data_IF_187348237292
#
_entry.id   IF_187348237292
#
_cell.length_a   1.000
_cell.length_b   1.000
_cell.length_c   1.000
_cell.angle_alpha   90.00
_cell.angle_beta   90.00
_cell.angle_gamma   90.00
#
_symmetry.space_group_name_H-M   'P 1'
#
loop_
_entity.id
_entity.type
_entity.pdbx_description
1 polymer ?
#
# COMPACT_ATOMS: atom_id res chain seq x y z
N UNK A 1 23.48 65.39 6.03
CA UNK A 1 24.09 65.67 7.53
C UNK A 1 24.83 64.67 7.80
N UNK A 2 25.93 64.19 7.34
CA UNK A 2 27.21 63.38 8.65
C UNK A 2 26.97 62.08 9.43
N UNK A 3 27.72 61.37 8.78
CA UNK A 3 29.34 60.94 9.35
C UNK A 3 28.36 60.05 10.63
N UNK A 4 29.29 58.99 10.86
CA UNK A 4 31.00 58.55 10.86
C UNK A 4 30.84 57.14 10.98
N UNK A 5 31.24 56.05 10.36
CA UNK A 5 32.61 55.60 10.83
C UNK A 5 32.50 55.19 12.39
N UNK A 6 33.04 53.58 11.87
CA UNK A 6 34.29 52.89 13.29
C UNK A 6 34.29 51.47 12.75
N UNK A 7 34.74 50.66 12.05
CA UNK A 7 35.95 49.77 11.89
C UNK A 7 36.48 49.58 13.66
N UNK A 8 36.35 48.53 13.62
CA UNK A 8 37.31 46.93 13.68
C UNK A 8 37.25 46.02 14.08
N UNK A 9 37.85 44.93 12.96
CA UNK A 9 39.36 44.64 13.04
C UNK A 9 39.26 43.13 14.13
N UNK A 10 39.27 42.29 13.14
CA UNK A 10 39.77 40.94 13.63
C UNK A 10 40.39 40.32 14.61
N UNK A 11 39.74 38.97 15.33
CA UNK A 11 40.74 38.13 15.67
C UNK A 11 40.77 37.12 15.17
N UNK A 12 41.81 36.83 14.39
CA UNK A 12 42.35 35.09 13.66
C UNK A 12 42.60 34.31 14.81
N UNK A 13 42.34 33.05 15.02
CA UNK A 13 42.66 31.70 15.30
C UNK A 13 42.25 30.77 14.12
N UNK A 14 43.38 30.38 13.72
CA UNK A 14 43.58 29.07 13.27
C UNK A 14 43.91 28.02 14.33
N UNK A 15 43.04 27.16 14.11
CA UNK A 15 43.50 25.67 14.30
C UNK A 15 43.59 24.40 13.55
N UNK A 16 43.95 24.38 12.53
CA UNK A 16 44.61 23.22 11.97
C UNK A 16 44.97 22.44 13.01
N UNK A 17 44.14 21.05 13.03
CA UNK A 17 44.54 19.57 13.50
C UNK A 17 44.37 18.95 12.36
N UNK A 18 45.08 18.95 11.37
CA UNK A 18 44.72 16.96 10.67
C UNK A 18 44.75 16.05 11.32
N UNK A 19 43.89 14.86 10.95
CA UNK A 19 43.69 13.76 11.80
C UNK A 19 42.84 13.31 10.59
N UNK A 20 44.44 12.46 9.19
CA UNK A 20 43.26 11.62 8.50
C UNK A 20 43.08 10.35 9.42
N UNK A 21 42.50 9.85 9.35
CA UNK A 21 42.11 8.10 9.64
C UNK A 21 41.20 7.46 8.48
N UNK A 22 41.54 7.11 7.51
CA UNK A 22 41.23 5.98 6.34
C UNK A 22 40.50 5.31 7.24
N UNK A 23 39.17 5.49 7.00
CA UNK A 23 38.06 3.98 6.93
C UNK A 23 37.09 4.31 5.69
N UNK A 24 37.47 3.86 4.21
CA UNK A 24 36.22 3.71 3.37
C UNK A 24 35.04 2.95 3.91
N UNK A 25 34.01 3.74 4.13
CA UNK A 25 32.91 2.96 4.49
C UNK A 25 32.06 4.22 3.60
N UNK A 26 31.57 3.52 1.95
CA UNK A 26 30.69 4.06 1.50
C UNK A 26 29.45 3.90 2.46
N UNK A 27 29.00 5.19 3.15
CA UNK A 27 27.75 4.83 3.25
C UNK A 27 26.84 5.53 2.12
N UNK A 28 26.21 4.05 1.99
CA UNK A 28 24.97 4.11 0.53
C UNK A 28 23.83 4.47 1.83
N UNK A 29 23.05 5.89 1.27
CA UNK A 29 22.34 6.10 1.99
C UNK A 29 21.22 5.39 1.18
N UNK A 30 20.73 4.41 1.86
CA UNK A 30 19.66 3.48 1.37
C UNK A 30 18.49 4.83 1.88
N UNK A 31 18.03 4.88 0.56
CA UNK A 31 16.62 5.93 0.57
C UNK A 31 15.61 4.87 1.18
N UNK A 32 15.61 4.57 1.96
CA UNK A 32 14.04 3.97 2.29
C UNK A 32 13.49 5.09 1.80
N UNK A 33 12.53 4.32 0.85
CA UNK A 33 11.17 4.75 0.23
C UNK A 33 10.43 4.06 1.26
N UNK A 34 10.09 5.31 2.15
CA UNK A 34 8.56 5.15 3.09
C UNK A 34 7.55 4.44 2.23
N UNK A 35 7.03 3.42 2.17
CA UNK A 35 6.21 2.90 1.68
C UNK A 35 4.57 3.18 2.47
N UNK A 36 3.97 4.41 2.72
CA UNK A 36 2.77 5.07 3.08
C UNK A 36 1.75 4.45 2.75
N UNK A 37 0.73 3.72 3.47
CA UNK A 37 -0.52 3.51 3.09
C UNK A 37 -1.01 4.52 2.72
N UNK A 38 -1.31 4.87 1.24
CA UNK A 38 -2.49 5.53 0.73
C UNK A 38 -3.15 4.86 -0.09
N UNK A 39 -4.17 4.46 0.19
CA UNK A 39 -5.31 3.97 -0.36
C UNK A 39 -6.94 5.13 -0.41
N UNK A 40 -6.58 6.21 0.33
CA UNK A 40 -7.82 6.73 0.56
C UNK A 40 -9.51 6.17 0.87
N UNK A 41 -10.09 6.13 -0.68
CA UNK A 41 -10.87 5.67 -0.29
C UNK A 41 -11.31 3.90 -0.55
N UNK A 42 -10.16 3.87 -1.08
CA UNK A 42 -9.67 2.01 -1.31
C UNK A 42 -9.44 1.32 -0.28
N UNK A 43 -9.95 1.24 0.84
CA UNK A 43 -9.54 0.63 2.04
C UNK A 43 -10.77 -0.53 2.05
N UNK A 44 -10.09 -1.70 3.17
CA UNK A 44 -11.19 -2.45 2.99
C UNK A 44 -11.52 -2.96 4.48
N UNK A 45 -12.72 -3.09 5.22
CA UNK A 45 -13.33 -3.17 6.53
C UNK A 45 -13.90 -4.40 6.88
N UNK A 46 -13.41 -5.44 7.68
CA UNK A 46 -14.15 -6.31 8.48
C UNK A 46 -14.38 -6.19 10.03
N UNK A 47 -15.60 -5.38 10.38
CA UNK A 47 -16.19 -5.35 11.21
C UNK A 47 -15.46 -3.77 11.63
N UNK A 48 -14.56 -3.09 12.89
CA UNK A 48 -14.08 -1.99 13.28
C UNK A 48 -12.90 -2.16 12.70
N UNK A 49 -12.46 -3.09 11.99
CA UNK A 49 -11.03 -2.96 11.28
C UNK A 49 -10.98 -2.74 10.12
N UNK A 50 -10.02 -1.54 9.95
CA UNK A 50 -10.10 -0.83 8.67
C UNK A 50 -8.50 -1.16 8.22
N UNK A 51 -8.50 -1.27 6.86
CA UNK A 51 -6.81 -1.43 6.55
C UNK A 51 -7.24 -1.39 4.86
N UNK A 52 -5.91 -1.38 4.54
CA UNK A 52 -5.52 -1.30 2.98
C UNK A 52 -4.44 -1.89 2.53
N UNK A 53 -3.65 -1.50 1.02
CA UNK A 53 -2.70 -2.12 0.61
C UNK A 53 -1.85 -1.10 1.14
N UNK A 54 -0.13 -2.16 1.74
CA UNK A 54 1.16 -1.11 2.50
C UNK A 54 0.61 -1.05 4.01
N UNK A 55 -0.70 -1.57 4.88
CA UNK A 55 -0.58 -0.95 5.97
C UNK A 55 0.47 -2.31 6.62
N UNK A 56 1.21 -2.35 7.77
CA UNK A 56 1.91 -3.13 8.28
C UNK A 56 0.77 -4.66 8.56
N UNK A 57 1.41 -5.77 8.43
CA UNK A 57 0.96 -7.59 8.35
C UNK A 57 0.53 -7.33 9.83
N UNK A 58 1.53 -7.07 10.65
CA UNK A 58 1.34 -7.65 11.75
C UNK A 58 0.18 -6.58 12.92
N UNK A 59 0.16 -5.62 12.73
CA UNK A 59 -1.00 -4.77 13.08
C UNK A 59 -2.75 -5.52 12.39
N UNK A 60 -2.56 -5.06 11.27
CA UNK A 60 -3.84 -6.03 10.78
C UNK A 60 -3.99 -7.42 11.02
N UNK A 61 -3.24 -8.42 11.27
CA UNK A 61 -3.91 -9.62 11.19
C UNK A 61 -4.01 -9.52 12.63
N UNK A 62 -3.36 -9.27 13.62
CA UNK A 62 -3.49 -8.85 15.23
C UNK A 62 -5.09 -8.35 15.10
N UNK A 63 -5.55 -7.27 15.10
CA UNK A 63 -6.59 -6.53 14.35
C UNK A 63 -8.07 -7.51 14.17
N UNK A 64 -7.51 -8.25 13.32
CA UNK A 64 -8.66 -9.51 12.63
C UNK A 64 -8.86 -10.56 13.42
N UNK A 65 -7.59 -11.09 14.05
CA UNK A 65 -7.34 -12.41 14.82
C UNK A 65 -7.10 -13.21 14.04
N UNK A 66 -7.60 -14.21 14.66
CA UNK A 66 -7.52 -16.11 14.00
C UNK A 66 -8.01 -16.38 12.65
N UNK A 67 -6.85 -16.34 11.59
CA UNK A 67 -7.20 -16.83 10.10
C UNK A 67 -7.93 -18.24 10.38
N UNK A 68 -8.94 -18.38 9.31
CA UNK A 68 -9.70 -19.99 9.22
C UNK A 68 -8.53 -20.59 8.99
N UNK A 69 -7.79 -20.30 7.95
CA UNK A 69 -6.94 -21.39 7.69
C UNK A 69 -5.75 -20.21 7.09
N UNK A 70 -4.06 -20.74 6.77
CA UNK A 70 -3.15 -19.65 5.87
C UNK A 70 -2.13 -20.89 5.43
N UNK A 71 -1.77 -19.95 4.39
CA UNK A 71 -0.69 -21.03 2.88
C UNK A 71 0.28 -19.55 3.09
N UNK A 72 1.16 -20.53 2.75
CA UNK A 72 2.41 -19.72 2.04
C UNK A 72 3.14 -20.24 1.01
N UNK A 73 3.72 -19.58 -0.11
CA UNK A 73 4.46 -20.11 -1.10
C UNK A 73 5.52 -18.83 -1.69
N UNK A 74 6.37 -19.73 -2.60
CA UNK A 74 7.60 -18.82 -2.88
C UNK A 74 7.14 -17.36 -3.82
N UNK A 75 7.53 -16.25 -3.51
CA UNK A 75 7.06 -14.85 -3.99
C UNK A 75 7.81 -15.33 -5.55
N UNK A 76 7.09 -14.49 -6.39
CA UNK A 76 7.80 -14.19 -7.69
C UNK A 76 7.24 -12.86 -7.71
N UNK A 77 7.04 -12.08 -6.84
CA UNK A 77 6.77 -10.60 -7.59
C UNK A 77 7.57 -9.93 -5.99
N UNK A 78 7.87 -10.46 -5.05
CA UNK A 78 8.25 -9.71 -4.04
C UNK A 78 9.75 -10.71 -3.52
N UNK A 79 10.23 -10.29 -2.55
CA UNK A 79 11.42 -11.47 -1.76
C UNK A 79 10.77 -12.37 -0.60
N UNK A 80 11.25 -13.03 -0.86
CA UNK A 80 10.93 -14.39 0.43
C UNK A 80 9.49 -14.66 -0.20
N UNK A 81 8.52 -14.67 0.42
CA UNK A 81 7.16 -15.42 0.47
C UNK A 81 5.57 -14.66 0.46
N UNK A 82 5.08 -15.08 -0.66
CA UNK A 82 3.46 -14.67 -0.61
C UNK A 82 3.10 -15.45 0.79
N UNK A 83 2.25 -14.63 1.53
CA UNK A 83 1.53 -15.34 2.58
C UNK A 83 0.28 -14.77 2.59
N UNK A 84 -0.93 -16.45 2.36
CA UNK A 84 -2.00 -15.65 2.51
C UNK A 84 -2.51 -16.12 3.73
N UNK A 85 -3.95 -15.31 3.96
CA UNK A 85 -4.40 -15.64 5.06
C UNK A 85 -6.07 -15.15 5.30
N UNK A 86 -6.71 -16.87 4.68
CA UNK A 86 -7.97 -16.78 4.89
C UNK A 86 -9.10 -16.55 6.07
N UNK A 87 -10.01 -15.81 5.55
CA UNK A 87 -10.81 -15.31 6.76
C UNK A 87 -11.89 -15.70 6.16
N UNK A 88 -13.45 -15.38 7.02
CA UNK A 88 -15.00 -15.47 6.71
C UNK A 88 -14.97 -14.81 5.29
N UNK A 89 -15.04 -15.32 4.23
CA UNK A 89 -15.54 -14.07 3.38
C UNK A 89 -14.27 -13.75 2.18
N UNK A 90 -13.08 -13.67 3.25
CA UNK A 90 -12.28 -12.71 1.96
C UNK A 90 -10.99 -12.99 2.75
N UNK A 91 -10.08 -12.42 1.76
CA UNK A 91 -7.94 -13.44 1.73
C UNK A 91 -7.52 -12.02 1.91
N UNK A 92 -5.96 -11.99 3.02
CA UNK A 92 -5.34 -11.03 2.89
C UNK A 92 -4.04 -11.92 2.70
N UNK A 93 -3.46 -11.18 1.55
CA UNK A 93 -2.00 -11.66 0.78
C UNK A 93 -1.14 -10.36 1.80
N UNK A 94 -0.14 -10.65 2.14
CA UNK A 94 1.45 -10.44 2.85
C UNK A 94 2.07 -10.52 2.36
N UNK A 95 2.85 -9.79 2.07
CA UNK A 95 4.43 -9.51 1.49
C UNK A 95 5.51 -9.24 2.12
N UNK A 96 7.45 -8.97 1.51
CA UNK A 96 7.90 -8.48 2.40
C UNK A 96 8.43 -7.24 1.45
N UNK A 97 8.09 -5.81 1.45
CA UNK A 97 7.87 -5.57 0.80
C UNK A 97 9.40 -4.54 1.61
N UNK A 98 10.30 -4.43 1.13
CA UNK A 98 11.81 -3.32 1.30
C UNK A 98 12.03 -3.84 2.89
N UNK A 99 11.90 -5.20 3.18
CA UNK A 99 11.94 -5.96 4.44
C UNK A 99 11.13 -5.92 5.63
N UNK A 100 10.00 -5.29 5.37
CA UNK A 100 8.94 -5.18 6.34
C UNK A 100 7.53 -5.81 5.51
N UNK A 101 6.94 -6.50 6.52
CA UNK A 101 5.47 -7.43 6.19
C UNK A 101 4.26 -6.27 6.07
N UNK A 102 4.07 -6.27 4.81
CA UNK A 102 2.50 -5.26 4.53
C UNK A 102 1.79 -5.91 3.38
N UNK A 103 0.20 -5.92 3.57
CA UNK A 103 -0.66 -6.13 3.59
C UNK A 103 -0.23 -5.85 1.83
N UNK A 104 -0.42 -6.66 0.61
CA UNK A 104 -0.35 -6.20 -0.40
C UNK A 104 -1.69 -7.05 -1.41
N UNK A 105 -2.31 -7.68 -0.79
CA UNK A 105 -3.75 -8.08 -1.85
C UNK A 105 -4.86 -8.28 -0.88
N UNK A 106 -6.31 -7.80 -0.94
CA UNK A 106 -7.09 -8.56 -0.41
C UNK A 106 -8.31 -8.90 -1.40
N UNK A 107 -8.57 -10.24 -1.04
CA UNK A 107 -9.42 -10.78 -2.48
C UNK A 107 -10.74 -11.08 -1.27
N UNK A 108 -12.28 -10.42 -1.82
CA UNK A 108 -13.69 -10.82 -1.46
C UNK A 108 -13.54 -11.73 -2.49
N UNK A 109 -13.67 -13.14 -1.33
CA UNK A 109 -14.02 -14.48 -1.91
C UNK A 109 -15.51 -14.99 -2.09
N UNK A 110 -16.10 -14.51 -1.16
CA UNK A 110 -17.97 -14.95 -1.54
C UNK A 110 -18.79 -13.82 -1.85
N UNK A 111 -20.29 -13.66 -1.60
CA UNK A 111 -21.06 -13.15 -1.36
C UNK A 111 -21.76 -12.57 0.39
N UNK A 112 -21.14 -13.10 1.40
CA UNK A 112 -21.03 -12.77 2.49
C UNK A 112 -20.73 -11.59 3.29
N UNK A 113 -19.78 -11.06 2.39
CA UNK A 113 -18.69 -9.79 2.95
C UNK A 113 -19.00 -8.86 1.39
N UNK A 114 -18.73 -7.62 1.71
CA UNK A 114 -18.64 -6.15 0.62
C UNK A 114 -17.04 -5.63 1.30
N UNK A 115 -17.24 -4.91 0.19
CA UNK A 115 -15.89 -3.69 0.32
C UNK A 115 -16.71 -2.80 1.30
N UNK A 116 -15.91 -1.31 1.65
CA UNK A 116 -16.78 -0.33 2.27
C UNK A 116 -18.19 -0.08 1.45
N UNK A 117 -18.05 0.48 0.60
CA UNK A 117 -18.48 0.84 -0.74
C UNK A 117 -20.41 -0.42 -0.94
N UNK A 118 -19.89 -1.40 -0.59
CA UNK A 118 -21.13 -2.54 -0.53
C UNK A 118 -21.06 -3.19 -1.98
N UNK A 119 -19.84 -3.41 -2.56
CA UNK A 119 -19.85 -4.30 -3.54
C UNK A 119 -19.61 -5.56 -2.90
N UNK A 120 -19.52 -6.44 -3.49
CA UNK A 120 -19.51 -8.23 -3.35
C UNK A 120 -19.82 -8.72 -4.47
N UNK A 121 -19.85 -10.03 -4.44
CA UNK A 121 -19.50 -10.76 -5.28
C UNK A 121 -20.98 -11.61 -5.64
N UNK A 122 -21.40 -11.46 -7.10
CA UNK A 122 -22.63 -11.98 -7.22
C UNK A 122 -23.78 -11.34 -7.62
N UNK A 123 -22.96 -9.53 -6.98
CA UNK A 123 -24.20 -8.44 -7.23
C UNK A 123 -24.02 -8.32 -9.19
N UNK A 124 -24.64 -7.37 -9.68
CA UNK A 124 -24.94 -6.71 -10.56
C UNK A 124 -23.83 -5.87 -10.74
N UNK A 125 -23.37 -5.80 -12.31
CA UNK A 125 -21.92 -5.21 -12.64
C UNK A 125 -22.50 -3.48 -12.43
N UNK A 126 -23.37 -3.28 -12.93
CA UNK A 126 -24.33 -1.69 -13.12
C UNK A 126 -24.21 -1.69 -12.07
N UNK A 127 -25.22 -2.38 -10.42
CA UNK A 127 -25.01 -1.83 -8.98
C UNK A 127 -23.81 -1.42 -8.55
N UNK A 128 -22.93 -2.53 -9.10
CA UNK A 128 -21.64 -2.75 -8.20
C UNK A 128 -20.67 -1.01 -8.85
N UNK A 129 -20.50 -1.08 -9.87
CA UNK A 129 -20.63 0.59 -10.67
C UNK A 129 -20.96 2.04 -9.77
N UNK A 130 -22.34 1.68 -10.01
CA UNK A 130 -23.21 2.79 -9.12
C UNK A 130 -22.42 3.23 -8.03
N UNK A 131 -21.75 2.31 -7.34
CA UNK A 131 -21.54 1.94 -5.43
C UNK A 131 -20.33 2.79 -5.50
N UNK A 132 -19.48 2.45 -6.75
CA UNK A 132 -17.74 2.88 -6.58
C UNK A 132 -18.26 4.67 -7.61
N UNK A 133 -19.13 5.30 -8.03
CA UNK A 133 -19.15 6.54 -9.21
C UNK A 133 -18.48 7.49 -8.64
N UNK A 134 -18.01 7.86 -7.11
CA UNK A 134 -16.98 8.87 -6.59
C UNK A 134 -15.59 8.46 -7.21
N UNK A 135 -15.21 7.61 -7.62
CA UNK A 135 -13.76 6.85 -8.16
C UNK A 135 -13.74 6.37 -9.56
N UNK A 136 -12.61 7.33 -9.85
CA UNK A 136 -12.51 6.95 -11.67
C UNK A 136 -11.95 5.66 -11.73
N UNK A 137 -12.78 5.27 -13.07
CA UNK A 137 -11.98 3.77 -13.45
C UNK A 137 -11.90 4.08 -14.58
N UNK A 138 -10.68 3.04 -15.11
CA UNK A 138 -10.40 2.61 -16.62
C UNK A 138 -10.80 1.25 -16.71
N UNK A 139 -11.63 0.95 -17.49
CA UNK A 139 -12.31 -0.17 -18.53
C UNK A 139 -11.69 -1.08 -19.40
N UNK A 140 -11.35 -2.44 -19.18
CA UNK A 140 -10.57 -3.49 -19.89
C UNK A 140 -11.24 -4.44 -20.56
N UNK A 141 -11.83 -5.17 -21.32
CA UNK A 141 -13.13 -5.85 -21.99
C UNK A 141 -14.23 -5.78 -20.30
N UNK A 142 -14.17 -7.35 -19.80
CA UNK A 142 -14.98 -7.25 -18.64
C UNK A 142 -14.29 -6.83 -17.18
N UNK A 143 -13.24 -6.10 -17.18
CA UNK A 143 -12.42 -5.37 -16.06
C UNK A 143 -12.63 -4.11 -15.82
N UNK A 144 -12.64 -3.47 -14.52
CA UNK A 144 -12.90 -2.06 -14.32
C UNK A 144 -12.11 -1.87 -13.06
N UNK A 145 -10.81 -1.15 -13.11
CA UNK A 145 -9.80 -0.77 -12.60
C UNK A 145 -9.94 0.73 -11.74
N UNK A 146 -9.97 0.65 -10.69
CA UNK A 146 -10.09 2.13 -9.99
C UNK A 146 -8.84 1.97 -9.21
N UNK A 147 -8.07 3.13 -9.03
CA UNK A 147 -6.37 3.54 -8.20
C UNK A 147 -6.84 4.68 -7.77
N UNK A 148 -6.63 4.57 -6.37
CA UNK A 148 -6.22 5.95 -5.75
C UNK A 148 -5.12 5.69 -5.02
N UNK A 149 -4.26 6.31 -5.23
CA UNK A 149 -2.49 6.53 -4.20
C UNK A 149 -2.23 5.11 -5.03
N UNK A 150 -1.55 4.27 -3.61
CA UNK A 150 -0.98 3.00 -4.16
C UNK A 150 -1.61 1.88 -4.29
N UNK A 151 -3.24 1.74 -4.34
CA UNK A 151 -3.62 1.15 -4.46
C UNK A 151 -4.85 0.65 -5.60
N UNK A 152 -5.10 -0.30 -6.44
CA UNK A 152 -5.29 -1.00 -7.03
C UNK A 152 -6.92 -0.81 -6.94
N UNK A 153 -7.94 -0.84 -6.76
CA UNK A 153 -9.17 -2.30 -6.89
C UNK A 153 -9.70 -2.70 -8.44
N UNK A 154 -10.15 -4.09 -8.34
CA UNK A 154 -10.28 -4.70 -9.98
C UNK A 154 -11.58 -4.98 -9.32
N UNK A 155 -12.71 -4.66 -10.37
CA UNK A 155 -13.70 -5.70 -10.33
C UNK A 155 -13.87 -6.30 -11.54
N UNK A 156 -14.31 -7.74 -11.33
CA UNK A 156 -14.47 -8.23 -13.00
C UNK A 156 -15.92 -8.63 -13.07
N UNK A 157 -16.54 -8.33 -14.24
CA UNK A 157 -18.24 -8.35 -14.35
C UNK A 157 -18.18 -9.59 -15.40
N UNK A 158 -18.75 -10.58 -15.21
CA UNK A 158 -18.40 -11.81 -16.06
C UNK A 158 -19.81 -11.71 -16.81
N UNK A 159 -19.79 -12.35 -17.97
CA UNK A 159 -21.10 -12.74 -19.06
C UNK A 159 -23.14 -12.38 -18.87
N UNK A 160 -22.51 -13.04 -17.73
CA UNK A 160 -23.98 -13.08 -17.13
C UNK A 160 -24.53 -11.71 -16.54
N UNK A 161 -23.21 -10.70 -16.64
CA UNK A 161 -23.47 -9.09 -15.75
C UNK A 161 -23.63 -9.12 -14.41
N UNK A 162 -22.81 -10.18 -14.25
CA UNK A 162 -22.67 -10.07 -12.56
C UNK A 162 -21.25 -10.00 -11.67
N UNK A 163 -20.83 -9.56 -10.91
CA UNK A 163 -19.61 -9.74 -10.28
C UNK A 163 -19.13 -11.05 -9.80
N UNK A 164 -17.68 -11.24 -10.43
CA UNK A 164 -16.99 -12.76 -10.31
C UNK A 164 -16.00 -12.33 -9.43
N UNK A 165 -15.21 -11.18 -9.75
CA UNK A 165 -14.01 -11.15 -8.61
C UNK A 165 -13.87 -9.53 -8.24
N UNK A 166 -13.67 -9.54 -7.00
CA UNK A 166 -13.29 -7.71 -6.57
C UNK A 166 -12.02 -8.54 -5.76
N UNK A 167 -10.85 -7.52 -6.23
CA UNK A 167 -10.24 -7.46 -5.36
C UNK A 167 -9.34 -5.90 -5.05
N UNK A 168 -8.48 -6.14 -4.28
CA UNK A 168 -7.45 -4.94 -3.99
C UNK A 168 -6.13 -5.35 -4.14
N UNK A 169 -5.35 -4.40 -4.77
CA UNK A 169 -3.91 -5.11 -4.91
C UNK A 169 -2.93 -3.36 -5.12
N UNK A 170 -1.50 -4.09 -5.17
CA UNK A 170 -0.70 -2.97 -5.33
C UNK A 170 -0.58 -2.18 -6.63
N UNK A 171 -1.08 -0.68 -6.67
CA UNK A 171 -1.46 -0.34 -7.69
C UNK A 171 0.44 -0.23 -9.07
N UNK A 172 0.48 -0.83 -9.85
CA UNK A 172 1.73 -0.72 -10.76
C UNK A 172 1.90 0.63 -10.71
N UNK A 173 2.98 1.40 -10.76
CA UNK A 173 3.75 2.85 -10.85
C UNK A 173 3.79 2.55 -12.28
N UNK A 174 3.59 3.11 -13.15
CA UNK A 174 3.50 3.33 -14.77
C UNK A 174 4.80 3.92 -14.76
N UNK A 175 5.93 3.37 -14.54
CA UNK A 175 7.57 3.88 -14.74
C UNK A 175 7.42 4.35 -15.89
#
# INVERSE_FOLDING_TARGET
MKRIIAVILAVMCAFALCACSDNGGAQKTETKTEYEADYGELYYASGDVKFGIFDPADEVLSALGEPVSNFESNSCAYQGKDKFYYYDGFEVLVNDVDGTERVTGITIADDTVSNPQGVKIGMKGDEALALMDDIEYTQSGDTYKFTVGSTLFRLQVGADGTVKAAEYSVAANDK
#
